data_IF_707631742953
#
_entry.id   IF_707631742953
#
_cell.length_a   1.000
_cell.length_b   1.000
_cell.length_c   1.000
_cell.angle_alpha   90.00
_cell.angle_beta   90.00
_cell.angle_gamma   90.00
#
_symmetry.space_group_name_H-M   'P 1'
#
loop_
_entity.id
_entity.type
_entity.pdbx_description
1 polymer ?
#
# COMPACT_ATOMS: atom_id res chain seq x y z
N UNK A 1 6.51 6.91 22.38
CA UNK A 1 6.60 7.31 21.35
C UNK A 1 5.61 7.38 20.50
N UNK A 2 4.58 7.70 20.27
CA UNK A 2 2.99 7.17 19.33
C UNK A 2 2.60 7.83 18.43
N UNK A 3 3.76 8.10 17.58
CA UNK A 3 3.57 8.62 16.26
C UNK A 3 3.15 7.79 15.24
N UNK A 4 3.40 6.40 15.47
CA UNK A 4 3.94 5.50 14.26
C UNK A 4 2.31 4.96 13.51
N UNK A 5 1.24 4.52 14.26
CA UNK A 5 0.06 3.72 13.42
C UNK A 5 -0.70 4.65 12.84
N UNK A 6 -0.01 6.50 13.25
CA UNK A 6 -1.42 7.68 12.87
C UNK A 6 -0.50 7.86 11.38
N UNK A 7 0.73 8.03 11.05
CA UNK A 7 1.44 7.81 9.60
C UNK A 7 1.04 7.46 9.39
N UNK A 8 0.90 5.86 9.15
CA UNK A 8 0.31 4.93 8.00
C UNK A 8 -0.84 5.24 7.86
N UNK A 9 -1.86 5.29 8.35
CA UNK A 9 -3.33 5.44 8.73
C UNK A 9 -3.93 6.88 7.44
N UNK A 10 -2.52 7.74 7.83
CA UNK A 10 -2.82 8.65 6.92
C UNK A 10 -2.62 9.09 5.45
N UNK A 11 -1.43 8.09 5.48
CA UNK A 11 -1.01 8.02 4.01
C UNK A 11 -1.84 6.91 3.15
N UNK A 12 -2.16 5.72 4.33
CA UNK A 12 -3.53 5.08 3.00
C UNK A 12 -4.95 5.81 2.79
N UNK A 13 -5.23 6.30 3.97
CA UNK A 13 -6.36 7.32 4.01
C UNK A 13 -6.09 8.55 2.66
N UNK A 14 -4.98 9.32 2.31
CA UNK A 14 -4.40 9.94 1.24
C UNK A 14 -4.79 9.31 -0.09
N UNK A 15 -3.96 8.03 -0.02
CA UNK A 15 -3.67 7.25 -1.12
C UNK A 15 -5.05 6.71 -1.81
N UNK A 16 -6.25 6.26 -0.67
CA UNK A 16 -7.78 6.16 -1.45
C UNK A 16 -8.79 7.25 -1.45
N UNK A 17 -8.38 8.98 -0.78
CA UNK A 17 -8.61 9.57 -1.50
C UNK A 17 -8.58 9.59 -2.61
N UNK A 18 -7.44 9.85 -2.93
CA UNK A 18 -6.32 10.20 -4.46
C UNK A 18 -6.86 9.23 -5.55
N UNK A 19 -7.46 7.72 -5.18
CA UNK A 19 -7.88 7.01 -6.18
C UNK A 19 -9.67 7.33 -6.42
N UNK A 20 -10.50 7.69 -5.26
CA UNK A 20 -11.25 7.58 -5.14
C UNK A 20 -11.41 9.27 -6.66
N UNK A 21 -10.85 10.37 -6.05
CA UNK A 21 -10.66 11.59 -6.75
C UNK A 21 -10.21 11.02 -8.21
N UNK A 22 -8.88 10.45 -8.80
CA UNK A 22 -9.39 10.12 -9.99
C UNK A 22 -9.89 9.21 -10.22
N UNK A 23 -10.74 8.10 -9.53
CA UNK A 23 -12.18 7.57 -10.67
C UNK A 23 -13.14 8.24 -10.91
N UNK A 24 -13.49 9.54 -10.33
CA UNK A 24 -14.20 10.72 -10.63
C UNK A 24 -13.97 12.00 -11.81
N UNK A 25 -12.83 11.72 -11.63
CA UNK A 25 -12.48 12.80 -12.44
C UNK A 25 -12.31 12.04 -14.01
N UNK A 26 -11.99 10.61 -13.85
CA UNK A 26 -11.73 9.90 -15.44
C UNK A 26 -10.03 10.12 -15.18
N UNK A 27 -9.06 9.26 -15.86
CA UNK A 27 -7.70 8.75 -16.29
C UNK A 27 -7.54 10.04 -17.26
N UNK A 28 -8.81 9.70 -18.47
CA UNK A 28 -8.29 10.81 -19.85
C UNK A 28 -8.56 12.35 -19.59
N UNK A 29 -9.06 12.63 -18.08
CA UNK A 29 -9.06 13.48 -18.02
C UNK A 29 -7.30 14.32 -17.32
N UNK A 30 -6.73 15.57 -17.32
CA UNK A 30 -5.59 15.93 -16.72
C UNK A 30 -5.83 15.79 -15.21
N UNK A 31 -7.15 15.80 -14.27
CA UNK A 31 -7.27 16.09 -12.79
C UNK A 31 -7.50 14.72 -12.25
N UNK A 32 -7.87 13.81 -13.18
CA UNK A 32 -7.62 12.05 -12.83
C UNK A 32 -6.64 11.49 -12.94
N UNK A 33 -5.66 12.16 -14.19
CA UNK A 33 -4.21 11.68 -13.73
C UNK A 33 -3.14 12.09 -13.20
N UNK A 34 -3.43 13.60 -12.31
CA UNK A 34 -2.81 14.08 -11.48
C UNK A 34 -3.05 13.33 -10.23
N UNK A 35 -4.27 13.02 -9.62
CA UNK A 35 -4.65 12.23 -8.39
C UNK A 35 -4.57 10.93 -8.67
N UNK A 36 -4.48 10.37 -9.55
CA UNK A 36 -3.72 8.93 -9.73
C UNK A 36 -2.30 9.29 -9.61
N UNK A 37 -0.96 10.02 -10.07
CA UNK A 37 -0.13 10.43 -9.54
C UNK A 37 0.27 10.45 -8.03
N UNK A 38 -0.85 11.36 -7.56
CA UNK A 38 -0.47 11.25 -6.32
C UNK A 38 -1.01 10.06 -5.16
N UNK A 39 -1.99 9.31 -5.90
CA UNK A 39 -2.29 8.59 -4.91
C UNK A 39 -1.21 7.21 -5.16
N UNK A 40 -0.47 7.01 -6.32
CA UNK A 40 0.70 6.24 -6.39
C UNK A 40 1.92 6.72 -5.53
N UNK A 41 2.26 8.02 -5.33
CA UNK A 41 3.10 8.64 -4.62
C UNK A 41 3.10 8.34 -3.17
N UNK A 42 1.71 7.85 -2.54
CA UNK A 42 1.16 8.12 -1.36
C UNK A 42 1.76 6.66 -1.02
N UNK A 43 1.28 5.71 -2.32
CA UNK A 43 1.00 3.92 -2.19
C UNK A 43 2.91 4.01 -2.01
N UNK A 44 3.84 4.62 -2.62
CA UNK A 44 5.29 4.35 -2.46
C UNK A 44 5.69 4.60 -1.54
N UNK A 45 5.29 5.67 -0.76
CA UNK A 45 5.40 6.31 0.69
C UNK A 45 4.53 5.52 1.80
N UNK A 46 3.54 4.57 1.90
CA UNK A 46 3.43 4.12 3.12
C UNK A 46 3.78 2.35 2.80
N UNK A 47 4.40 1.84 1.54
CA UNK A 47 5.19 1.02 1.44
C UNK A 47 6.29 0.89 2.15
N UNK A 48 7.32 2.21 1.44
CA UNK A 48 8.47 2.46 2.63
C UNK A 48 8.05 2.55 4.10
N UNK A 49 7.35 3.22 4.29
CA UNK A 49 6.85 3.65 6.11
C UNK A 49 6.96 2.40 6.66
N UNK A 50 5.78 1.39 6.45
CA UNK A 50 5.38 0.43 7.23
C UNK A 50 6.73 -0.81 6.56
N UNK A 51 7.64 -0.69 5.91
CA UNK A 51 8.35 -1.82 5.95
C UNK A 51 9.88 -1.11 7.03
N UNK A 52 10.07 -0.37 6.75
CA UNK A 52 10.77 0.31 7.78
C UNK A 52 10.09 0.11 9.06
N UNK A 53 9.17 1.03 9.11
CA UNK A 53 8.89 0.51 11.08
C UNK A 53 8.31 -1.23 11.28
N UNK A 54 7.93 -1.80 10.51
CA UNK A 54 7.20 -2.60 10.95
C UNK A 54 7.78 -4.11 10.95
N UNK A 55 8.14 -4.30 9.48
CA UNK A 55 8.48 -5.42 8.59
C UNK A 55 9.97 -5.74 8.85
N UNK A 56 10.79 -4.55 9.03
CA UNK A 56 11.90 -5.02 8.92
C UNK A 56 12.31 -5.19 10.52
N UNK A 57 12.02 -4.77 11.80
CA UNK A 57 12.16 -5.06 12.96
C UNK A 57 11.27 -6.50 13.51
N UNK A 58 10.12 -6.64 12.87
CA UNK A 58 9.83 -7.60 12.98
C UNK A 58 10.48 -9.15 12.31
N UNK A 59 11.10 -8.70 11.42
CA UNK A 59 11.77 -9.77 10.87
C UNK A 59 13.12 -9.65 10.94
N UNK A 60 13.50 -9.09 11.65
CA UNK A 60 14.94 -9.44 12.35
C UNK A 60 14.56 -10.47 13.58
N UNK A 61 13.71 -9.56 14.31
CA UNK A 61 13.39 -10.69 15.26
C UNK A 61 12.68 -11.99 15.07
N UNK A 62 14.00 -13.31 15.76
CA UNK A 62 13.54 -14.65 15.59
C UNK A 62 12.31 -15.27 15.79
N UNK A 63 11.47 -14.53 16.77
CA UNK A 63 10.13 -15.14 17.10
C UNK A 63 9.23 -14.82 16.46
N UNK A 64 9.02 -13.30 15.75
CA UNK A 64 7.98 -12.75 14.99
C UNK A 64 8.59 -12.96 13.47
N UNK A 65 9.80 -13.16 13.31
CA UNK A 65 9.90 -13.87 11.62
C UNK A 65 9.49 -14.64 10.85
N UNK A 66 9.32 -16.08 11.21
CA UNK A 66 8.35 -17.31 10.83
C UNK A 66 7.18 -16.51 10.40
N UNK A 67 6.41 -15.62 10.97
CA UNK A 67 5.37 -15.13 10.84
C UNK A 67 5.15 -14.09 9.80
N UNK A 68 6.09 -12.96 9.61
CA UNK A 68 6.26 -12.16 8.54
C UNK A 68 6.63 -13.10 7.23
N UNK A 69 7.16 -14.29 7.05
CA UNK A 69 7.77 -14.56 6.07
C UNK A 69 6.42 -15.83 5.41
N UNK A 70 5.76 -16.01 6.81
CA UNK A 70 4.25 -16.49 6.06
C UNK A 70 3.47 -15.52 5.25
N UNK A 71 3.18 -14.28 6.18
CA UNK A 71 2.09 -13.29 5.70
C UNK A 71 2.87 -12.78 4.10
N UNK A 72 4.26 -12.59 3.91
CA UNK A 72 4.59 -12.47 2.42
C UNK A 72 4.72 -13.29 1.73
N UNK A 73 4.30 -15.08 1.57
CA UNK A 73 4.30 -15.90 1.02
C UNK A 73 2.76 -15.47 0.46
N UNK A 74 1.63 -15.25 1.31
CA UNK A 74 0.33 -14.93 0.80
C UNK A 74 0.03 -13.84 0.18
N UNK A 75 1.03 -12.86 0.42
CA UNK A 75 1.05 -11.76 -0.56
C UNK A 75 1.21 -11.34 -1.67
N UNK A 76 2.82 -11.97 -2.07
CA UNK A 76 2.98 -12.28 -3.16
C UNK A 76 2.39 -12.31 -4.36
N UNK A 77 1.22 -13.60 -4.46
CA UNK A 77 0.50 -13.21 -6.21
C UNK A 77 -0.73 -11.96 -5.74
N UNK A 78 -0.74 -11.32 -4.27
CA UNK A 78 -1.26 -9.91 -4.77
C UNK A 78 -0.86 -8.78 -4.90
N UNK A 79 0.25 -8.65 -4.30
CA UNK A 79 1.76 -7.58 -5.55
C UNK A 79 2.02 -7.65 -6.22
N UNK A 80 2.54 -8.91 -7.16
CA UNK A 80 2.48 -8.93 -7.92
C UNK A 80 1.28 -8.54 -9.28
N UNK A 81 -0.05 -8.57 -8.81
CA UNK A 81 -1.13 -8.05 -9.29
C UNK A 81 -1.63 -6.51 -9.56
N UNK A 82 -0.81 -6.14 -8.21
CA UNK A 82 -1.17 -5.19 -7.82
C UNK A 82 0.03 -4.05 -8.55
N UNK A 83 1.31 -4.40 -8.56
CA UNK A 83 2.43 -3.74 -9.98
C UNK A 83 1.99 -3.96 -11.53
N UNK A 84 0.94 -5.25 -11.89
CA UNK A 84 1.15 -5.32 -13.27
C UNK A 84 -0.05 -4.27 -13.87
N UNK A 85 -1.09 -3.71 -12.57
CA UNK A 85 -1.97 -3.08 -12.64
C UNK A 85 -1.33 -1.56 -12.80
N UNK A 86 -0.98 -1.56 -11.92
CA UNK A 86 -0.10 -0.03 -11.88
C UNK A 86 0.58 -0.05 -12.94
N UNK A 87 1.26 -0.67 -13.61
CA UNK A 87 1.98 -0.14 -14.79
C UNK A 87 1.47 -0.16 -15.55
N UNK A 88 0.53 -0.91 -16.00
CA UNK A 88 -0.39 -0.98 -17.22
C UNK A 88 -1.28 0.63 -17.09
N UNK A 89 -1.97 0.88 -15.93
CA UNK A 89 -2.31 2.01 -16.50
C UNK A 89 -0.87 3.75 -16.52
N UNK A 90 0.07 3.13 -15.75
CA UNK A 90 0.90 4.27 -15.51
C UNK A 90 1.76 4.51 -17.41
N UNK A 91 1.91 3.25 -17.86
CA UNK A 91 1.92 3.05 -19.26
C UNK A 91 0.96 3.60 -20.17
N UNK A 92 -0.02 3.45 -19.97
CA UNK A 92 -1.10 3.78 -20.87
C UNK A 92 -1.46 5.57 -21.07
N UNK A 93 -1.42 5.83 -19.43
CA UNK A 93 -1.08 7.10 -19.11
C UNK A 93 -0.07 7.98 -20.16
N UNK A 94 1.17 7.53 -20.16
CA UNK A 94 2.48 8.14 -20.80
C UNK A 94 2.43 7.67 -22.30
N UNK A 95 1.75 6.46 -22.82
CA UNK A 95 1.63 6.72 -24.22
C UNK A 95 1.16 7.47 -24.99
N UNK A 96 -0.40 7.91 -24.32
CA UNK A 96 -0.91 9.15 -25.06
C UNK A 96 -2.15 7.91 -25.66
N UNK A 97 -1.93 7.04 -25.04
CA UNK A 97 -3.32 5.88 -26.14
C UNK A 97 -4.66 5.95 -25.87
N UNK A 98 -5.35 5.84 -27.08
CA UNK A 98 -7.09 6.07 -27.11
C UNK A 98 -7.49 5.13 -26.37
N UNK A 99 -7.04 4.15 -25.54
CA UNK A 99 -7.14 3.45 -24.75
C UNK A 99 -8.05 4.06 -23.39
N UNK A 100 -7.86 5.19 -22.94
CA UNK A 100 -7.96 5.79 -21.37
C UNK A 100 -8.99 5.47 -20.78
N UNK A 101 -10.29 5.24 -21.82
CA UNK A 101 -11.78 4.90 -21.49
C UNK A 101 -11.73 3.44 -21.01
N UNK A 102 -10.83 2.32 -20.67
CA UNK A 102 -10.65 1.25 -20.62
C UNK A 102 -9.79 1.03 -19.34
N UNK A 103 -9.11 2.39 -18.64
CA UNK A 103 -8.12 2.29 -17.48
C UNK A 103 -9.47 2.19 -16.25
N UNK A 104 -10.40 3.00 -16.59
CA UNK A 104 -11.41 3.30 -15.33
C UNK A 104 -11.16 1.77 -14.43
N UNK A 105 -12.05 0.37 -15.33
CA UNK A 105 -12.01 -0.51 -14.80
C UNK A 105 -10.84 -1.54 -14.03
N UNK A 106 -9.80 -0.79 -14.37
CA UNK A 106 -8.37 -1.21 -14.08
C UNK A 106 -8.28 -0.38 -13.28
N UNK A 107 -8.28 0.72 -12.78
CA UNK A 107 -8.19 1.69 -11.24
C UNK A 107 -9.15 1.50 -10.37
N UNK A 108 -9.97 0.75 -10.63
CA UNK A 108 -11.11 0.08 -9.76
C UNK A 108 -10.23 -1.45 -9.21
N UNK A 109 -10.24 -1.94 -9.90
CA UNK A 109 -9.13 -3.30 -9.79
C UNK A 109 -8.47 -3.10 -8.99
N UNK A 110 -7.22 -1.90 -9.30
CA UNK A 110 -5.97 -1.65 -8.54
C UNK A 110 -6.33 -1.33 -7.09
N UNK A 111 -7.59 -0.25 -6.72
CA UNK A 111 -7.88 0.36 -5.50
C UNK A 111 -8.51 -1.16 -4.64
N UNK A 112 -8.96 -1.78 -5.62
CA UNK A 112 -9.44 -3.11 -4.61
C UNK A 112 -8.72 -4.57 -4.35
N UNK A 113 -7.91 -4.37 -4.87
CA UNK A 113 -6.31 -5.04 -4.40
C UNK A 113 -5.56 -4.42 -3.64
N UNK A 114 -5.20 -2.99 -3.55
CA UNK A 114 -4.67 -2.44 -2.69
C UNK A 114 -5.65 -2.82 -0.77
N UNK A 115 -6.42 -2.49 -0.97
CA UNK A 115 -7.69 -2.84 0.17
C UNK A 115 -7.31 -4.35 0.82
N UNK A 116 -7.67 -4.89 -0.25
CA UNK A 116 -7.50 -6.57 0.01
C UNK A 116 -5.80 -6.57 0.77
N UNK A 117 -4.97 -5.67 0.22
CA UNK A 117 -3.52 -5.98 0.83
C UNK A 117 -3.35 -5.34 1.57
N UNK A 118 -3.65 -4.03 2.09
CA UNK A 118 -4.01 -3.32 3.42
C UNK A 118 -4.33 -3.86 4.75
N UNK A 119 -5.54 -4.71 4.30
CA UNK A 119 -6.64 -5.68 5.45
C UNK A 119 -5.66 -6.68 5.28
N UNK A 120 -5.55 -7.18 4.85
CA UNK A 120 -3.87 -8.51 5.34
C UNK A 120 -3.19 -7.92 5.89
N UNK A 121 -1.93 -7.19 5.28
CA UNK A 121 -0.57 -6.16 5.79
C UNK A 121 -1.32 -6.18 7.24
N UNK A 122 -2.50 -5.50 8.12
CA UNK A 122 -2.65 -4.94 9.27
C UNK A 122 -3.16 -6.33 10.44
N UNK A 123 -2.63 -7.67 10.18
CA UNK A 123 -2.62 -8.55 10.68
C UNK A 123 -1.44 -8.08 11.25
N UNK A 124 -0.33 -7.67 10.83
CA UNK A 124 1.17 -7.18 11.95
C UNK A 124 0.63 -5.96 12.70
N UNK A 125 0.01 -5.51 12.85
CA UNK A 125 -0.32 -4.43 14.27
C UNK A 125 -0.14 -4.81 14.88
N UNK A 126 -1.10 -6.29 15.41
CA UNK A 126 -0.70 -6.48 16.66
C UNK A 126 0.38 -7.39 17.52
N UNK A 127 1.23 -7.97 16.15
CA UNK A 127 2.65 -8.66 16.34
C UNK A 127 3.65 -7.77 16.49
N UNK A 128 3.35 -6.30 16.23
CA UNK A 128 4.35 -5.01 15.57
C UNK A 128 3.86 -4.38 17.36
N UNK A 129 3.16 -4.75 17.32
CA UNK A 129 2.96 -3.96 19.38
C UNK A 129 2.94 -4.87 20.61
N UNK A 130 2.84 -6.12 20.36
CA UNK A 130 3.50 -7.20 20.77
C UNK A 130 4.55 -7.38 21.19
N UNK A 131 5.77 -6.62 20.06
CA UNK A 131 7.05 -6.89 20.00
C UNK A 131 7.41 -5.74 20.47
N UNK A 132 6.75 -4.44 20.22
CA UNK A 132 7.18 -3.41 21.15
C UNK A 132 7.33 -3.44 22.71
N UNK A 133 5.95 -3.69 23.00
CA UNK A 133 6.51 -4.36 24.52
C UNK A 133 6.72 -4.86 24.99
N UNK A 134 7.63 -5.93 24.53
CA UNK A 134 8.78 -7.04 24.96
C UNK A 134 9.92 -6.31 24.78
N UNK A 135 10.10 -5.30 23.83
CA UNK A 135 11.34 -4.56 23.68
C UNK A 135 11.49 -3.67 25.09
N UNK A 136 10.43 -2.92 25.12
CA UNK A 136 10.25 -2.11 26.36
C UNK A 136 11.16 -2.73 27.76
N UNK A 137 10.27 -3.90 27.70
CA UNK A 137 10.86 -4.43 29.08
C UNK A 137 11.74 -5.24 29.25
N UNK A 138 12.89 -4.92 27.89
CA UNK A 138 14.54 -5.61 28.34
C UNK A 138 14.60 -4.86 28.27
N UNK A 139 14.20 -3.21 27.89
CA UNK A 139 15.05 -2.21 27.97
C UNK A 139 15.28 -1.11 29.39
N UNK A 140 13.95 -1.94 29.84
CA UNK A 140 13.79 -1.14 31.57
C UNK A 140 14.84 -2.27 32.55
#
# INVERSE_FOLDING_TARGET
>A
MDQNPDLLRELETELFDALEAAEKAGLDQPDGEFAFQRGMTALDLVTVERTERIYEPLSADPVTRDYVLHLDSQLQGLVTRIDVLRARIELSLQAGLDDRADLHPELHRLAAQLRARFRREAALLPVYQAWQDRQDRMSA
#
